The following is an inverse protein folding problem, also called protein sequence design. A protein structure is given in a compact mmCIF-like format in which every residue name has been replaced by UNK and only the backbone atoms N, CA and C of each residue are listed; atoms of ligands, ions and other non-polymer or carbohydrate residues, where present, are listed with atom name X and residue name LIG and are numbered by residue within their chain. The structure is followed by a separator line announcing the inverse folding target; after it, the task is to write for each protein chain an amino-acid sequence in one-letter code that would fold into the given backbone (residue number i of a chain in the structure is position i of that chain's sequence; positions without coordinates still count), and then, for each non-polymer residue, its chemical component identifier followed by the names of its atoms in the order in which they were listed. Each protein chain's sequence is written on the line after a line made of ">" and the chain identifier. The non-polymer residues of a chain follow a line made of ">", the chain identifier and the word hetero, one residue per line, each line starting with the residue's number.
data_IF_623717902767
#
_entry.id   IF_623717902767
#
_cell.length_a   1.000
_cell.length_b   1.000
_cell.length_c   1.000
_cell.angle_alpha   90.00
_cell.angle_beta   90.00
_cell.angle_gamma   90.00
#
_symmetry.space_group_name_H-M   'P 1'
#
loop_
_entity.id
_entity.type
_entity.pdbx_description
1 polymer ?
#
# COMPACT_ATOMS: atom_id res chain seq x y z
N UNK A 1 -9.77 -0.88 49.36
CA UNK A 1 -9.81 -2.56 48.90
C UNK A 1 -11.13 -2.31 47.91
N UNK A 2 -12.07 -1.33 48.14
CA UNK A 2 -13.21 -1.34 46.78
C UNK A 2 -12.96 -0.82 45.55
N UNK A 3 -11.70 0.23 45.95
CA UNK A 3 -11.45 1.30 44.40
C UNK A 3 -10.53 0.48 43.36
N UNK A 4 -9.58 -0.40 43.60
CA UNK A 4 -8.71 -1.18 43.15
C UNK A 4 -9.50 -2.42 42.03
N UNK A 5 -10.80 -2.90 42.72
CA UNK A 5 -11.76 -3.92 42.39
C UNK A 5 -12.24 -2.98 40.88
N UNK A 6 -12.86 -1.67 40.91
CA UNK A 6 -13.37 -1.16 39.79
C UNK A 6 -12.39 -0.64 38.62
N UNK A 7 -11.58 -0.37 39.61
CA UNK A 7 -9.62 -0.62 37.97
C UNK A 7 -9.62 -1.86 37.08
N UNK A 8 -9.72 -2.56 37.79
CA UNK A 8 -9.35 -3.87 37.34
C UNK A 8 -10.66 -4.86 36.16
N UNK A 9 -11.99 -4.18 37.27
CA UNK A 9 -13.05 -4.11 36.24
C UNK A 9 -12.37 -3.74 35.35
N UNK A 10 -12.78 -2.24 34.96
CA UNK A 10 -12.61 -0.93 34.03
C UNK A 10 -11.48 -2.15 32.79
N UNK A 11 -10.67 -2.28 33.06
CA UNK A 11 -8.95 -2.58 32.24
C UNK A 11 -9.90 -3.76 31.83
N UNK A 12 -10.17 -4.93 32.37
CA UNK A 12 -11.05 -5.91 31.94
C UNK A 12 -12.27 -5.95 30.58
N UNK A 13 -13.08 -4.86 31.00
CA UNK A 13 -13.74 -4.29 30.04
C UNK A 13 -13.02 -3.93 28.92
N UNK A 14 -12.17 -3.06 29.16
CA UNK A 14 -11.34 -2.56 27.80
C UNK A 14 -10.96 -3.56 27.17
N UNK A 15 -9.91 -4.68 27.72
CA UNK A 15 -9.81 -5.72 27.53
C UNK A 15 -10.43 -6.89 26.58
N UNK A 16 -12.35 -6.73 26.99
CA UNK A 16 -13.33 -6.72 26.01
C UNK A 16 -13.65 -6.51 25.03
N UNK A 17 -13.52 -5.67 24.88
CA UNK A 17 -14.08 -4.01 23.69
C UNK A 17 -12.87 -4.43 22.39
N UNK A 18 -11.80 -5.45 23.43
CA UNK A 18 -10.64 -5.14 21.71
C UNK A 18 -11.11 -6.76 21.02
N UNK A 19 -11.92 -7.00 21.51
CA UNK A 19 -12.60 -8.35 20.65
C UNK A 19 -14.26 -8.05 20.34
N UNK A 20 -14.15 -6.94 19.46
CA UNK A 20 -15.35 -6.79 18.74
C UNK A 20 -15.09 -7.41 17.24
N UNK A 21 -15.86 -8.44 16.78
CA UNK A 21 -15.79 -9.07 15.63
C UNK A 21 -15.66 -8.00 14.44
N UNK A 22 -14.27 -8.47 13.83
CA UNK A 22 -14.37 -7.24 13.17
C UNK A 22 -15.25 -7.41 11.84
N UNK A 23 -15.58 -5.64 11.84
CA UNK A 23 -16.72 -5.78 10.84
C UNK A 23 -15.79 -5.25 9.72
N UNK A 24 -16.03 -6.39 8.92
CA UNK A 24 -15.73 -6.37 7.22
C UNK A 24 -16.53 -4.85 6.64
N UNK A 25 -15.95 -4.24 7.63
CA UNK A 25 -16.36 -2.76 6.58
C UNK A 25 -14.70 -2.31 6.31
N UNK A 26 -14.67 -2.36 4.98
CA UNK A 26 -13.74 -0.91 4.07
C UNK A 26 -13.16 -0.22 4.97
N UNK A 27 -12.03 0.06 5.36
CA UNK A 27 -11.35 1.07 6.18
C UNK A 27 -11.52 2.07 5.12
N UNK A 28 -12.25 3.45 5.59
CA UNK A 28 -12.01 4.44 4.73
C UNK A 28 -11.74 5.85 5.04
N UNK A 29 -10.89 6.43 4.39
CA UNK A 29 -9.75 7.26 4.96
C UNK A 29 -9.66 8.49 3.86
N UNK A 30 -10.34 9.60 4.17
CA UNK A 30 -10.96 10.49 3.31
C UNK A 30 -10.58 11.99 3.86
N UNK A 31 -9.58 12.28 3.11
CA UNK A 31 -9.15 14.03 3.16
C UNK A 31 -8.17 14.01 4.42
N UNK A 32 -7.22 12.93 4.92
CA UNK A 32 -6.75 12.73 5.91
C UNK A 32 -5.01 13.63 5.65
N UNK A 33 -4.31 13.66 6.54
CA UNK A 33 -2.73 13.90 6.56
C UNK A 33 -2.76 12.72 7.29
N UNK A 34 -1.95 11.40 6.79
CA UNK A 34 -1.42 10.68 7.65
C UNK A 34 -0.01 10.17 6.63
N UNK A 35 1.00 11.28 6.86
CA UNK A 35 1.92 11.59 6.60
C UNK A 35 2.76 10.84 7.98
N UNK A 36 4.28 10.28 7.92
CA UNK A 36 4.68 9.23 8.87
C UNK A 36 4.43 8.29 9.25
N UNK A 37 2.68 7.56 9.24
CA UNK A 37 2.43 6.96 9.65
C UNK A 37 2.76 5.25 9.66
N UNK A 38 2.56 4.57 10.33
CA UNK A 38 3.20 3.24 10.48
C UNK A 38 1.88 2.06 10.19
N UNK A 39 1.44 1.59 8.96
CA UNK A 39 0.57 0.52 8.13
C UNK A 39 1.49 -0.55 8.08
N UNK A 40 2.57 -0.68 8.38
CA UNK A 40 4.00 -2.23 8.38
C UNK A 40 3.16 -2.92 8.43
N UNK A 41 3.36 -4.32 7.63
CA UNK A 41 2.39 -5.64 8.36
C UNK A 41 1.06 -5.25 8.43
N UNK A 42 0.12 -4.50 8.12
CA UNK A 42 -1.20 -4.34 8.75
C UNK A 42 -1.85 -5.05 7.49
N UNK A 43 -3.18 -5.46 7.76
CA UNK A 43 -4.05 -6.42 7.06
C UNK A 43 -4.83 -4.51 6.20
N UNK A 44 -4.76 -4.15 5.35
CA UNK A 44 -5.57 -2.91 4.70
C UNK A 44 -6.46 -3.46 3.75
N UNK A 45 -6.61 -4.96 3.09
CA UNK A 45 -7.40 -5.76 2.04
C UNK A 45 -8.95 -4.50 1.94
N UNK A 46 -9.15 -4.04 0.83
CA UNK A 46 -10.10 -3.30 0.35
C UNK A 46 -10.22 -1.79 1.19
N UNK A 47 -9.52 -1.52 1.89
CA UNK A 47 -9.02 0.06 2.10
C UNK A 47 -9.17 1.08 1.16
N UNK A 48 -9.88 2.25 1.69
CA UNK A 48 -9.78 3.12 0.88
C UNK A 48 -9.07 4.49 0.88
N UNK A 49 -8.14 5.08 0.61
CA UNK A 49 -7.29 6.35 0.57
C UNK A 49 -7.83 7.21 -0.69
N UNK A 50 -8.85 8.36 0.32
CA UNK A 50 -9.07 9.18 -1.45
C UNK A 50 -8.55 10.35 -0.90
N UNK A 51 -8.28 11.19 -1.72
CA UNK A 51 -7.59 12.67 -1.51
C UNK A 51 -6.37 12.46 0.09
N UNK A 52 -5.39 11.70 0.73
CA UNK A 52 -5.07 11.55 1.63
C UNK A 52 -3.72 12.04 1.36
N UNK A 53 -2.63 12.60 2.35
CA UNK A 53 -1.48 12.86 2.18
C UNK A 53 -1.01 11.58 2.98
N UNK A 54 0.04 11.00 2.48
CA UNK A 54 0.46 9.68 2.80
C UNK A 54 2.06 9.81 2.79
N UNK A 55 2.92 11.22 2.65
CA UNK A 55 3.72 11.06 2.51
C UNK A 55 5.04 10.67 3.80
N UNK A 56 5.64 10.03 3.33
CA UNK A 56 6.84 9.31 4.14
C UNK A 56 5.96 8.17 4.83
N UNK A 57 4.97 7.75 4.87
CA UNK A 57 4.48 6.64 5.30
C UNK A 57 4.72 5.33 4.62
N UNK A 58 4.68 3.97 6.27
CA UNK A 58 5.46 3.18 6.06
C UNK A 58 4.26 1.84 5.81
N UNK A 59 3.83 1.51 4.49
CA UNK A 59 3.07 0.54 3.74
C UNK A 59 3.87 -0.85 4.00
N UNK A 60 5.31 -1.05 4.14
CA UNK A 60 5.95 -2.14 4.07
C UNK A 60 5.38 -3.67 4.64
N UNK A 61 5.44 -4.61 3.65
CA UNK A 61 4.91 -6.05 3.78
C UNK A 61 3.34 -5.78 4.08
N UNK A 62 2.64 -4.68 3.80
CA UNK A 62 1.15 -4.44 3.98
C UNK A 62 0.88 -5.47 3.45
N UNK A 63 -0.86 -5.99 3.58
CA UNK A 63 -1.49 -6.55 2.27
C UNK A 63 -2.59 -5.37 2.37
N UNK A 64 -2.38 -4.79 1.02
CA UNK A 64 -3.34 -3.92 0.44
C UNK A 64 -4.34 -4.69 -0.82
N UNK A 65 -4.57 -5.81 -0.38
CA UNK A 65 -5.03 -6.47 -1.76
C UNK A 65 -6.11 -5.96 -2.27
N UNK A 66 -6.94 -5.83 -3.37
CA UNK A 66 -8.26 -4.87 -3.56
C UNK A 66 -8.27 -3.16 -3.30
N UNK A 67 -7.36 -2.61 -2.17
CA UNK A 67 -6.91 -1.56 -1.63
C UNK A 67 -6.88 -0.18 -2.84
N UNK A 68 -7.98 0.68 -2.23
CA UNK A 68 -8.04 2.12 -3.63
C UNK A 68 -7.10 3.27 -2.80
N UNK A 69 -6.62 3.41 -3.56
CA UNK A 69 -5.93 4.90 -3.76
C UNK A 69 -6.42 6.14 -4.75
N UNK A 70 -6.82 7.20 -4.18
CA UNK A 70 -7.11 7.66 -5.29
C UNK A 70 -7.01 9.43 -4.86
N UNK A 71 -6.13 9.83 -5.89
CA UNK A 71 -5.80 11.05 -5.40
C UNK A 71 -5.04 11.40 -4.31
N UNK A 72 -4.45 10.84 -4.28
CA UNK A 72 -3.56 10.44 -2.83
C UNK A 72 -2.25 10.69 -3.74
N UNK A 73 -0.97 11.93 -2.67
CA UNK A 73 0.50 11.33 -2.19
C UNK A 73 0.86 10.44 -1.76
N UNK A 74 2.09 9.86 -2.51
CA UNK A 74 3.15 9.02 -1.37
C UNK A 74 4.31 9.30 -1.73
N UNK A 75 4.33 10.35 -1.02
CA UNK A 75 6.33 10.84 -1.35
C UNK A 75 7.15 10.33 -0.26
N UNK A 76 7.76 9.79 -0.65
CA UNK A 76 9.18 9.17 -0.08
C UNK A 76 8.39 8.34 1.06
N UNK A 77 7.40 7.34 0.38
CA UNK A 77 6.53 6.39 1.27
C UNK A 77 7.25 4.65 0.81
N UNK A 78 7.32 4.08 2.23
CA UNK A 78 7.65 3.00 1.97
C UNK A 78 6.31 1.63 1.41
N UNK A 79 6.42 1.31 0.56
CA UNK A 79 5.79 0.06 0.08
C UNK A 79 6.39 -1.38 0.12
N UNK A 80 7.89 -1.41 0.64
CA UNK A 80 8.46 -2.41 0.41
C UNK A 80 7.80 -3.82 0.41
N UNK A 81 7.31 -4.70 -0.61
CA UNK A 81 7.35 -5.65 -0.33
C UNK A 81 5.64 -5.99 -0.06
N UNK A 82 5.06 -4.93 -0.10
CA UNK A 82 3.27 -4.63 0.44
C UNK A 82 2.99 -5.57 -0.96
N UNK A 83 1.40 -6.00 -1.01
CA UNK A 83 0.77 -6.86 -1.72
C UNK A 83 -0.31 -5.77 -1.83
N UNK A 84 -0.25 -5.58 -3.36
CA UNK A 84 -1.21 -4.33 -3.97
C UNK A 84 -2.09 -5.13 -5.25
N UNK A 85 -2.44 -6.52 -5.27
CA UNK A 85 -2.88 -7.13 -6.04
C UNK A 85 -4.20 -6.94 -6.19
N UNK A 86 -4.75 -6.49 -7.60
CA UNK A 86 -5.91 -6.11 -7.35
C UNK A 86 -6.45 -4.91 -7.32
N UNK A 87 -5.56 -4.38 -7.12
CA UNK A 87 -5.49 -2.96 -6.28
C UNK A 87 -6.12 -1.97 -7.69
N UNK A 88 -6.54 -0.43 -7.08
CA UNK A 88 -6.53 0.79 -8.08
C UNK A 88 -5.57 1.54 -7.39
N UNK A 89 -4.52 2.50 -7.91
CA UNK A 89 -4.04 3.63 -7.81
C UNK A 89 -4.41 4.76 -8.98
N UNK A 90 -5.51 5.26 -8.68
CA UNK A 90 -5.80 6.63 -9.48
C UNK A 90 -5.32 7.99 -8.90
N UNK A 91 -4.64 8.41 -10.34
CA UNK A 91 -4.07 10.05 -9.85
C UNK A 91 -3.02 10.15 -8.64
N UNK A 92 -2.17 9.03 -8.46
CA UNK A 92 -1.39 8.73 -7.41
C UNK A 92 -0.09 9.25 -7.33
N UNK A 93 0.87 9.74 -6.47
CA UNK A 93 1.89 10.02 -6.99
C UNK A 93 2.77 8.97 -6.06
N UNK A 94 3.65 8.32 -6.24
CA UNK A 94 4.45 7.49 -5.39
C UNK A 94 6.27 8.04 -6.24
N UNK A 95 6.19 9.64 -5.72
CA UNK A 95 7.51 9.94 -5.78
C UNK A 95 8.59 9.83 -5.36
N UNK A 96 9.61 9.24 -5.55
CA UNK A 96 10.93 8.46 -4.59
C UNK A 96 10.36 7.91 -3.78
N UNK A 97 8.73 6.89 -3.47
CA UNK A 97 8.47 5.84 -2.88
C UNK A 97 9.90 4.73 -2.97
N UNK A 98 9.67 3.95 -2.22
CA UNK A 98 10.36 2.62 -1.89
C UNK A 98 8.59 1.56 -2.80
N UNK A 99 9.09 0.98 -3.36
CA UNK A 99 8.42 0.07 -4.11
C UNK A 99 8.70 -1.55 -4.32
N UNK A 100 10.62 -1.76 -3.66
CA UNK A 100 10.86 -2.89 -3.78
C UNK A 100 10.12 -4.23 -3.72
N UNK A 101 9.89 -4.92 -4.38
CA UNK A 101 9.78 -6.23 -4.09
C UNK A 101 8.08 -6.26 -3.75
N UNK A 102 7.48 -5.21 -4.24
CA UNK A 102 5.90 -5.04 -3.81
C UNK A 102 5.06 -5.85 -5.53
N UNK A 103 4.17 -6.01 -5.00
CA UNK A 103 3.09 -6.80 -5.76
C UNK A 103 2.37 -5.66 -6.29
N UNK A 104 2.45 -5.39 -7.48
CA UNK A 104 0.93 -4.58 -8.20
C UNK A 104 0.73 -5.59 -9.30
N UNK A 105 0.12 -6.41 -9.19
CA UNK A 105 -0.44 -7.62 -10.01
C UNK A 105 -1.71 -7.66 -10.41
N UNK A 106 -2.59 -7.22 -10.98
CA UNK A 106 -3.96 -6.86 -12.17
C UNK A 106 -3.80 -5.86 -11.44
N UNK A 107 -3.32 -4.68 -11.27
CA UNK A 107 -3.67 -3.36 -10.69
C UNK A 107 -3.54 -2.66 -11.25
N UNK A 108 -5.22 -1.31 -11.86
CA UNK A 108 -5.16 -0.36 -12.07
C UNK A 108 -3.79 1.17 -12.04
N UNK A 109 -3.14 1.72 -12.56
CA UNK A 109 -2.26 2.74 -12.01
C UNK A 109 -2.41 3.66 -13.17
N UNK A 110 -3.74 3.71 -13.39
CA UNK A 110 -3.61 5.16 -14.30
C UNK A 110 -3.80 6.35 -13.93
N UNK A 111 -3.33 7.21 -15.12
CA UNK A 111 -3.22 8.58 -14.28
C UNK A 111 -1.57 8.86 -12.87
N UNK A 112 -1.25 7.43 -12.03
CA UNK A 112 -0.29 7.68 -11.31
C UNK A 112 1.00 7.82 -12.23
N UNK A 113 1.91 8.59 -11.25
CA UNK A 113 3.12 8.75 -11.74
C UNK A 113 4.32 7.94 -10.66
N UNK A 114 5.38 7.73 -11.13
CA UNK A 114 6.17 6.89 -10.54
C UNK A 114 7.96 7.55 -10.94
N UNK A 115 7.79 8.93 -10.50
CA UNK A 115 8.90 10.10 -10.81
C UNK A 115 9.72 9.25 -9.48
N UNK A 116 11.41 8.72 -10.03
CA UNK A 116 12.36 7.94 -9.27
C UNK A 116 11.99 7.37 -8.14
N UNK A 117 10.56 6.31 -8.23
CA UNK A 117 10.83 5.02 -7.34
C UNK A 117 11.18 4.18 -7.89
N UNK A 118 11.34 3.64 -6.82
CA UNK A 118 12.33 2.43 -6.47
C UNK A 118 11.73 1.18 -6.76
N UNK A 119 11.93 0.46 -7.98
CA UNK A 119 11.03 -0.97 -8.51
C UNK A 119 11.78 -2.10 -8.70
N UNK A 120 12.87 -1.76 -8.04
CA UNK A 120 13.67 -3.47 -7.75
C UNK A 120 13.34 -4.61 -7.41
N UNK A 121 12.57 -5.81 -8.05
CA UNK A 121 11.60 -6.56 -7.82
C UNK A 121 10.36 -6.54 -7.40
N UNK A 122 10.31 -5.23 -8.12
CA UNK A 122 8.60 -5.15 -8.31
C UNK A 122 7.85 -6.17 -8.92
N UNK A 123 6.81 -6.61 -9.08
CA UNK A 123 6.17 -7.56 -9.91
C UNK A 123 4.75 -6.66 -10.56
N UNK A 124 5.32 -6.26 -11.52
CA UNK A 124 3.82 -5.29 -12.45
C UNK A 124 2.86 -6.14 -13.37
N UNK A 125 2.81 -7.87 -12.98
CA UNK A 125 2.32 -8.75 -14.19
C UNK A 125 0.47 -7.91 -14.42
N UNK A 126 0.50 -7.74 -15.48
CA UNK A 126 -1.18 -7.72 -16.01
C UNK A 126 -1.78 -6.42 -15.44
N UNK A 127 -0.64 -5.23 -15.01
CA UNK A 127 -0.74 -3.86 -14.34
C UNK A 127 -1.20 -3.00 -15.31
N UNK A 128 -2.24 -2.21 -15.28
CA UNK A 128 -2.47 -1.03 -16.17
C UNK A 128 -1.84 -0.06 -16.14
N UNK A 129 -0.55 0.49 -16.96
CA UNK A 129 0.12 1.55 -16.75
C UNK A 129 -0.01 2.45 -18.20
N UNK A 130 0.37 4.02 -18.13
CA UNK A 130 -0.03 4.87 -18.93
C UNK A 130 1.26 4.55 -19.81
N UNK A 131 1.61 4.51 -21.17
CA UNK A 131 2.77 4.49 -22.47
C UNK A 131 3.97 4.73 -21.55
N UNK A 132 3.51 6.51 -21.55
CA UNK A 132 4.72 7.35 -20.96
C UNK A 132 5.88 6.69 -19.48
N UNK A 133 4.45 6.25 -18.55
CA UNK A 133 4.67 5.84 -17.50
C UNK A 133 5.63 4.52 -17.41
N UNK A 134 5.16 3.74 -18.44
CA UNK A 134 5.83 2.62 -18.77
C UNK A 134 7.02 2.66 -19.25
N UNK A 135 7.37 3.28 -20.12
CA UNK A 135 8.26 3.48 -20.93
C UNK A 135 9.71 3.85 -19.68
N UNK A 136 9.11 5.11 -19.46
CA UNK A 136 10.34 5.51 -17.67
C UNK A 136 10.53 4.36 -16.54
N UNK A 137 9.93 3.57 -16.81
CA UNK A 137 10.01 2.45 -15.65
C UNK A 137 10.99 1.10 -16.39
N UNK A 138 10.63 0.97 -17.55
CA UNK A 138 11.64 0.01 -18.40
C UNK A 138 12.67 0.46 -18.02
N UNK A 139 13.45 1.81 -18.63
CA UNK A 139 14.40 2.43 -18.82
C UNK A 139 15.43 1.96 -17.42
N UNK A 140 14.49 1.45 -16.22
CA UNK A 140 15.59 1.25 -15.14
C UNK A 140 14.65 -0.26 -14.38
N UNK A 141 13.86 -0.36 -14.44
CA UNK A 141 13.09 -2.26 -13.97
C UNK A 141 14.58 -2.82 -14.46
N UNK A 142 14.80 -3.51 -12.60
CA UNK A 142 15.53 -4.42 -12.58
C UNK A 142 15.18 -5.69 -11.24
N UNK A 143 15.95 -6.82 -11.23
CA UNK A 143 15.04 -7.51 -10.25
C UNK A 143 14.60 -8.68 -10.39
N UNK A 144 14.04 -9.32 -9.45
CA UNK A 144 13.15 -10.66 -9.77
C UNK A 144 12.45 -10.07 -8.24
N UNK A 145 11.26 -10.24 -8.42
CA UNK A 145 10.46 -10.59 -6.83
C UNK A 145 10.64 -11.97 -6.23
N UNK A 146 10.66 -11.66 -5.08
CA UNK A 146 10.99 -12.44 -4.12
C UNK A 146 9.74 -13.46 -3.83
N UNK A 147 8.83 -13.04 -4.07
CA UNK A 147 7.85 -13.72 -3.88
C UNK A 147 7.16 -14.23 -4.90
N UNK A 148 6.69 -14.00 -6.30
CA UNK A 148 6.25 -14.52 -7.22
C UNK A 148 7.33 -15.50 -8.34
N UNK A 149 8.91 -14.58 -8.15
CA UNK A 149 9.99 -15.23 -9.24
C UNK A 149 9.84 -14.78 -10.21
N UNK A 150 9.25 -13.84 -10.97
CA UNK A 150 8.66 -12.75 -11.92
C UNK A 150 9.86 -11.67 -11.65
N UNK A 151 10.71 -11.27 -13.02
CA UNK A 151 11.13 -10.19 -13.36
C UNK A 151 10.36 -9.08 -13.53
N UNK A 152 11.06 -8.21 -12.75
CA UNK A 152 10.36 -6.87 -12.83
C UNK A 152 10.13 -6.42 -14.56
N UNK A 153 11.39 -6.64 -15.30
CA UNK A 153 11.26 -6.14 -16.80
C UNK A 153 10.20 -7.00 -17.56
N UNK A 154 9.97 -8.30 -17.08
CA UNK A 154 9.29 -9.10 -17.74
C UNK A 154 7.91 -8.57 -17.43
N UNK A 155 7.74 -8.83 -16.45
CA UNK A 155 6.37 -8.02 -15.69
C UNK A 155 5.69 -7.04 -16.53
N UNK A 156 6.86 -5.92 -16.82
CA UNK A 156 6.27 -4.73 -17.54
C UNK A 156 6.07 -4.97 -19.13
N UNK A 157 6.62 -5.90 -19.40
CA UNK A 157 6.80 -6.10 -20.74
C UNK A 157 8.11 -5.40 -21.77
N UNK A 158 8.47 -4.98 -20.94
CA UNK A 158 9.53 -3.82 -21.59
C UNK A 158 10.69 -4.88 -22.98
N UNK A 159 10.49 -3.93 -23.84
CA UNK A 159 10.99 -4.63 -25.29
C UNK A 159 12.28 -4.37 -25.13
#
# INVERSE_FOLDING_TARGET
>A
MLFWRFCSLLLALMLLCVSLPAQAGSVDFKYLDLSGKDFSSQSLIEAEFSHCTLDQTDFSNSDLRGAVFSQSTMIEADLHGADFTYGIAYLVKFTDADLRDALFVETDLLRSSFDNAEITGADFSYAILERSELKKLCSRATGVNSKTGVSTRDSLECN
#
